data_IF_517934096361
#
_entry.id   IF_517934096361
#
_cell.length_a   1.000
_cell.length_b   1.000
_cell.length_c   1.000
_cell.angle_alpha   90.00
_cell.angle_beta   90.00
_cell.angle_gamma   90.00
#
_symmetry.space_group_name_H-M   'P 1'
#
loop_
_entity.id
_entity.type
_entity.pdbx_description
1 polymer ?
#
# COMPACT_ATOMS: atom_id res chain seq x y z
N UNK A 1 18.11 9.40 4.69
CA UNK A 1 18.46 7.84 5.17
C UNK A 1 18.06 6.92 3.43
N UNK A 2 18.93 6.30 3.21
CA UNK A 2 18.73 5.13 1.90
C UNK A 2 17.60 4.49 2.04
N UNK A 3 17.18 4.02 0.65
CA UNK A 3 16.20 3.35 0.25
C UNK A 3 16.46 1.96 1.33
N UNK A 4 17.54 1.53 1.03
CA UNK A 4 17.69 0.32 1.88
C UNK A 4 17.58 -0.10 3.37
N UNK A 5 17.96 1.41 3.99
CA UNK A 5 17.77 1.46 5.81
C UNK A 5 16.56 1.42 5.79
N UNK A 6 15.53 2.19 4.54
CA UNK A 6 14.43 2.11 5.09
C UNK A 6 13.38 0.91 4.58
N UNK A 7 13.70 -0.12 3.67
CA UNK A 7 13.33 -1.17 3.36
C UNK A 7 13.58 -2.45 4.81
N UNK A 8 14.83 -2.03 5.92
CA UNK A 8 15.21 -3.35 6.49
C UNK A 8 14.33 -2.20 7.87
N UNK A 9 14.02 -1.10 8.13
CA UNK A 9 13.20 -0.77 9.60
C UNK A 9 12.45 -1.60 9.28
N UNK A 10 11.35 -1.49 7.94
CA UNK A 10 10.23 -2.55 8.01
C UNK A 10 10.11 -3.40 8.44
N UNK A 11 11.06 -4.30 8.47
CA UNK A 11 11.22 -5.47 9.47
C UNK A 11 10.17 -5.48 10.69
N UNK A 12 10.26 -4.72 11.73
CA UNK A 12 9.95 -4.74 12.81
C UNK A 12 8.63 -3.44 12.79
N UNK A 13 9.41 -2.42 11.81
CA UNK A 13 8.22 -0.62 11.70
C UNK A 13 7.30 -0.83 10.67
N UNK A 14 6.07 -0.13 10.75
CA UNK A 14 5.07 0.19 10.21
C UNK A 14 5.57 0.02 8.41
N UNK A 15 4.34 -0.42 7.31
CA UNK A 15 4.92 0.05 5.95
C UNK A 15 5.25 1.24 5.93
N UNK A 16 6.17 1.71 4.76
CA UNK A 16 6.85 3.34 4.29
C UNK A 16 6.55 3.13 2.94
N UNK A 17 6.10 4.58 2.34
CA UNK A 17 6.04 4.66 0.91
C UNK A 17 7.30 5.06 0.62
N UNK A 18 7.89 4.41 -0.90
CA UNK A 18 9.06 5.06 -1.54
C UNK A 18 9.16 6.49 -1.46
N UNK A 19 10.35 7.12 -1.00
CA UNK A 19 10.65 8.25 -1.20
C UNK A 19 10.49 9.18 -2.95
N UNK A 20 9.70 9.81 -2.89
CA UNK A 20 9.26 10.70 -3.62
C UNK A 20 7.71 10.48 -4.98
N UNK A 21 7.31 9.39 -4.23
CA UNK A 21 5.49 9.11 -4.30
C UNK A 21 4.73 10.07 -3.77
N UNK A 22 3.85 10.16 -4.78
CA UNK A 22 2.91 11.49 -4.73
C UNK A 22 1.24 10.16 -3.34
N UNK A 23 1.96 10.32 -2.60
CA UNK A 23 0.58 9.70 -1.73
C UNK A 23 -0.84 10.51 -2.00
N UNK A 24 -1.38 11.71 -2.18
CA UNK A 24 -2.53 11.98 -2.26
C UNK A 24 -2.88 11.75 -4.07
N UNK A 25 -1.87 11.05 -4.92
CA UNK A 25 -1.92 10.60 -5.83
C UNK A 25 -2.37 9.30 -6.06
N UNK A 26 -2.28 8.67 -5.24
CA UNK A 26 -1.93 7.09 -5.06
C UNK A 26 -3.39 6.73 -4.26
N UNK A 27 -3.55 8.08 -2.67
CA UNK A 27 -5.35 7.89 -2.75
C UNK A 27 -6.00 7.93 -3.52
N UNK A 28 -6.61 9.03 -3.92
CA UNK A 28 -7.08 8.69 -4.85
C UNK A 28 -7.00 7.19 -6.24
N UNK A 29 -5.98 7.18 -6.85
CA UNK A 29 -6.13 6.40 -7.93
C UNK A 29 -6.34 4.91 -7.45
N UNK A 30 -5.40 4.14 -6.17
CA UNK A 30 -6.08 3.17 -5.48
C UNK A 30 -7.54 3.40 -5.02
N UNK A 31 -8.45 4.27 -4.80
CA UNK A 31 -9.65 4.50 -4.19
C UNK A 31 -10.55 4.52 -5.87
N UNK A 32 -10.78 4.57 -6.81
CA UNK A 32 -11.26 4.89 -8.02
C UNK A 32 -10.86 3.48 -8.91
N UNK A 33 -9.99 2.92 -9.06
CA UNK A 33 -9.77 2.29 -10.22
C UNK A 33 -8.91 0.97 -9.17
N UNK A 34 -8.72 0.86 -7.94
CA UNK A 34 -8.51 -0.49 -7.10
C UNK A 34 -9.24 -1.51 -7.80
N UNK A 35 -9.16 -3.08 -6.92
CA UNK A 35 -9.98 -4.08 -7.16
C UNK A 35 -10.63 -4.23 -5.40
N UNK A 36 -11.95 -4.12 -5.35
CA UNK A 36 -12.65 -3.80 -3.73
C UNK A 36 -12.20 -5.62 -3.51
N UNK A 37 -11.74 -5.31 -2.40
CA UNK A 37 -11.59 -6.19 -0.71
C UNK A 37 -13.14 -7.16 -1.04
N UNK A 38 -12.42 -8.21 -0.51
CA UNK A 38 -13.78 -9.37 0.15
C UNK A 38 -14.08 -9.59 1.42
N UNK A 39 -13.53 -8.63 2.23
CA UNK A 39 -13.58 -8.74 4.04
C UNK A 39 -14.87 -8.28 4.51
N UNK A 40 -15.91 -7.36 3.36
CA UNK A 40 -16.79 -6.28 4.01
C UNK A 40 -16.51 -4.75 3.98
N UNK A 41 -15.00 -4.77 3.89
CA UNK A 41 -14.84 -3.40 3.95
C UNK A 41 -14.87 -2.79 2.82
N UNK A 42 -14.80 -1.50 2.60
CA UNK A 42 -15.32 -0.25 1.78
C UNK A 42 -13.59 -0.79 0.73
N UNK A 43 -12.49 -1.07 1.62
CA UNK A 43 -11.29 -0.46 1.20
C UNK A 43 -10.92 -1.31 -0.50
N UNK A 44 -9.66 -0.83 -1.02
CA UNK A 44 -9.70 -1.41 -2.28
C UNK A 44 -7.52 -1.53 -2.61
N UNK A 45 -7.27 -2.51 -3.79
CA UNK A 45 -6.01 -2.84 -3.60
C UNK A 45 -5.94 -2.48 -4.84
N UNK A 46 -4.83 -2.36 -5.14
CA UNK A 46 -4.13 -2.17 -6.42
C UNK A 46 -2.19 -2.86 -6.39
N UNK A 47 -2.14 -3.26 -7.83
CA UNK A 47 -0.89 -3.31 -8.14
C UNK A 47 0.16 -2.32 -9.28
N UNK A 48 1.03 -1.95 -9.00
CA UNK A 48 1.57 -0.70 -9.98
C UNK A 48 2.69 -0.85 -10.42
N UNK A 49 2.99 -0.59 -11.28
CA UNK A 49 4.27 -1.26 -12.37
C UNK A 49 5.45 -0.81 -11.71
N UNK A 50 5.70 0.36 -10.73
CA UNK A 50 7.01 0.59 -10.68
C UNK A 50 6.78 0.23 -8.65
N UNK A 51 7.86 0.02 -7.77
CA UNK A 51 8.49 -0.30 -6.32
C UNK A 51 7.53 1.21 -5.66
N UNK A 52 6.26 1.39 -4.94
CA UNK A 52 5.64 2.13 -4.62
C UNK A 52 6.05 2.34 -2.88
N UNK A 53 6.70 1.49 -2.12
CA UNK A 53 7.33 1.25 -0.73
C UNK A 53 7.30 0.36 -0.43
N UNK A 54 7.50 0.21 0.78
CA UNK A 54 8.62 -0.85 1.82
C UNK A 54 7.11 -1.65 2.65
N UNK A 55 7.80 -2.67 2.90
CA UNK A 55 6.55 -3.95 3.41
C UNK A 55 7.21 -5.16 4.35
N UNK A 56 7.48 -5.29 5.65
CA UNK A 56 8.25 -6.65 6.27
C UNK A 56 9.62 -7.06 5.76
N UNK A 57 10.13 -5.70 5.59
CA UNK A 57 11.76 -5.66 4.95
C UNK A 57 11.58 -6.26 3.51
N UNK A 58 10.98 -5.60 2.41
CA UNK A 58 10.74 -6.26 1.48
C UNK A 58 10.03 -4.49 0.64
N UNK A 59 10.69 -4.41 -0.72
CA UNK A 59 9.87 -3.55 -1.26
C UNK A 59 8.72 -4.28 -2.21
N UNK A 60 7.55 -3.65 -2.20
CA UNK A 60 6.18 -3.59 -3.13
C UNK A 60 5.71 -2.60 -3.84
N UNK A 61 5.00 -3.40 -5.09
CA UNK A 61 4.43 -2.88 -6.16
C UNK A 61 2.90 -2.76 -5.08
N UNK A 62 2.17 -2.85 -4.36
CA UNK A 62 0.86 -3.16 -3.70
C UNK A 62 0.68 -2.15 -2.81
N UNK A 63 -0.41 -1.71 -3.09
CA UNK A 63 -0.72 -0.82 -1.78
C UNK A 63 -1.99 -0.89 -1.63
N UNK A 64 -2.86 -0.90 -0.33
CA UNK A 64 -3.90 -0.77 0.03
C UNK A 64 -4.78 0.81 0.17
N UNK A 65 -5.76 0.95 -0.19
CA UNK A 65 -6.31 2.22 0.16
C UNK A 65 -7.35 2.11 1.22
N UNK A 66 -7.61 2.41 2.20
CA UNK A 66 -8.89 1.96 3.32
C UNK A 66 -9.30 3.80 3.49
N UNK A 67 -10.90 3.71 3.75
CA UNK A 67 -11.41 4.66 4.45
C UNK A 67 -11.47 4.65 5.85
N UNK A 68 -11.85 5.92 6.79
CA UNK A 68 -11.94 5.70 7.54
C UNK A 68 -12.32 7.39 8.25
N UNK A 69 -13.89 7.70 8.55
CA UNK A 69 -14.87 8.87 8.92
C UNK A 69 -14.88 9.37 7.72
N UNK A 70 -15.19 8.89 6.79
CA UNK A 70 -14.79 9.89 5.82
C UNK A 70 -13.47 10.27 4.76
N UNK A 71 -12.72 9.65 5.78
CA UNK A 71 -11.35 9.85 4.86
C UNK A 71 -10.41 9.03 4.26
N UNK A 72 -10.03 8.83 3.23
CA UNK A 72 -8.89 8.21 2.39
C UNK A 72 -7.88 8.03 2.94
N UNK A 73 -6.90 7.09 2.76
CA UNK A 73 -5.61 6.55 3.28
C UNK A 73 -4.99 5.54 2.47
N UNK A 74 -3.76 5.51 1.86
CA UNK A 74 -2.84 4.43 1.36
C UNK A 74 -1.82 4.17 1.68
N UNK A 75 -1.65 2.54 2.46
CA UNK A 75 -0.36 1.83 2.58
C UNK A 75 -0.04 0.90 1.92
N UNK A 76 1.61 0.66 1.81
CA UNK A 76 2.00 -0.32 0.59
C UNK A 76 1.69 -1.34 1.90
N UNK A 77 1.31 -2.84 1.08
CA UNK A 77 1.44 -3.96 1.57
C UNK A 77 1.62 -5.06 0.45
N UNK A 78 2.22 -5.97 1.41
CA UNK A 78 2.75 -7.34 0.20
C UNK A 78 1.77 -7.90 -0.15
N UNK A 79 2.40 -8.21 -1.42
CA UNK A 79 1.33 -9.23 -2.40
C UNK A 79 0.97 -10.39 -1.81
N UNK A 80 1.48 -11.26 -0.74
CA UNK A 80 0.59 -12.25 -0.18
C UNK A 80 -0.77 -11.26 0.52
N UNK A 81 -0.34 -10.29 1.32
CA UNK A 81 -1.68 -10.17 1.79
C UNK A 81 -2.65 -9.09 0.97
N UNK A 82 -2.30 -8.35 0.09
CA UNK A 82 -3.19 -7.85 -1.18
C UNK A 82 -3.76 -9.09 -1.43
N UNK A 83 -3.34 -10.39 -2.31
CA UNK A 83 -4.04 -11.53 -2.54
C UNK A 83 -5.09 -12.24 -1.38
N UNK A 84 -4.58 -12.12 -0.38
CA UNK A 84 -5.86 -12.50 0.54
C UNK A 84 -7.07 -11.97 0.73
N UNK A 85 -6.57 -10.37 0.60
CA UNK A 85 -7.78 -9.27 0.73
C UNK A 85 -8.60 -9.39 -0.48
N UNK A 86 -8.54 -9.91 -1.87
CA UNK A 86 -9.40 -10.07 -2.86
C UNK A 86 -9.70 -11.50 -3.13
N UNK A 87 -9.19 -12.29 -2.56
CA UNK A 87 -10.16 -13.77 -2.10
C UNK A 87 -11.49 -13.66 -1.79
#
# INVERSE_FOLDING_TARGET
MKWEDIINSTKSDPAKFKQGVNIPEIDQEVWLTGISVTNGQSWKVKEFRDVQGAYKGKETCWVVTKESGGVIHSHPIGEAESRRLIK
#
